data_IF_905069313747
#
_entry.id   IF_905069313747
#
_cell.length_a   1.000
_cell.length_b   1.000
_cell.length_c   1.000
_cell.angle_alpha   90.00
_cell.angle_beta   90.00
_cell.angle_gamma   90.00
#
_symmetry.space_group_name_H-M   'P 1'
#
loop_
_entity.id
_entity.type
_entity.pdbx_description
1 polymer ?
#
# COMPACT_ATOMS: atom_id res chain seq x y z
N UNK A 1 22.90 -9.45 -7.51
CA UNK A 1 20.97 -9.84 -8.21
C UNK A 1 20.85 -8.97 -7.61
N UNK A 2 19.89 -8.35 -8.98
CA UNK A 2 19.00 -6.99 -8.93
C UNK A 2 17.49 -7.58 -7.66
N UNK A 3 17.05 -6.95 -6.39
CA UNK A 3 16.11 -7.24 -5.73
C UNK A 3 14.74 -6.54 -6.65
N UNK A 4 13.78 -6.90 -7.08
CA UNK A 4 12.76 -6.26 -7.64
C UNK A 4 11.84 -5.59 -6.30
N UNK A 5 12.28 -4.59 -6.69
CA UNK A 5 10.29 -3.76 -5.65
C UNK A 5 9.13 -3.98 -6.70
N UNK A 6 8.48 -4.00 -5.52
CA UNK A 6 6.82 -4.21 -5.42
C UNK A 6 6.36 -3.07 -4.89
N UNK A 7 5.39 -2.20 -5.43
CA UNK A 7 4.83 -1.35 -4.88
C UNK A 7 2.81 -1.57 -5.25
N UNK A 8 2.12 -1.28 -4.36
CA UNK A 8 1.11 -2.03 -3.77
C UNK A 8 0.35 -0.33 -3.36
N UNK A 9 -0.67 0.04 -4.41
CA UNK A 9 -1.62 1.35 -4.31
C UNK A 9 -2.66 0.47 -3.60
N UNK A 10 -3.02 1.41 -2.55
CA UNK A 10 -4.72 1.09 -2.37
C UNK A 10 -5.30 2.05 -1.67
N UNK A 11 -6.34 2.34 -1.78
CA UNK A 11 -7.07 3.57 -0.90
C UNK A 11 -8.82 3.33 -0.64
N UNK A 12 -9.00 4.70 -0.04
CA UNK A 12 -10.56 4.29 0.28
C UNK A 12 -10.87 3.33 1.22
N UNK A 13 -12.04 2.35 0.87
CA UNK A 13 -12.85 1.81 1.78
C UNK A 13 -11.81 0.89 2.05
N UNK A 14 -12.57 -0.04 2.89
CA UNK A 14 -12.11 -1.29 3.66
C UNK A 14 -11.99 -2.63 2.83
N UNK A 15 -13.02 -2.42 1.97
CA UNK A 15 -13.27 -3.39 0.69
C UNK A 15 -12.05 -3.61 -0.13
N UNK A 16 -11.24 -2.31 -0.30
CA UNK A 16 -10.06 -2.84 -1.41
C UNK A 16 -8.82 -2.88 -0.07
N UNK A 17 -8.72 -2.37 0.87
CA UNK A 17 -7.58 -1.96 1.63
C UNK A 17 -7.41 -3.15 2.74
N UNK A 18 -8.26 -4.09 2.62
CA UNK A 18 -8.08 -4.91 3.79
C UNK A 18 -7.20 -6.52 2.42
N UNK A 19 -7.90 -6.53 1.51
CA UNK A 19 -7.13 -7.59 0.58
C UNK A 19 -5.87 -7.21 0.18
N UNK A 20 -5.61 -5.68 -0.13
CA UNK A 20 -4.28 -5.26 -0.45
C UNK A 20 -3.13 -4.97 1.08
N UNK A 21 -4.12 -5.06 2.23
CA UNK A 21 -2.65 -5.42 3.43
C UNK A 21 -2.40 -6.72 3.18
N UNK A 22 -3.28 -7.49 3.21
CA UNK A 22 -3.14 -9.17 3.64
C UNK A 22 -2.23 -9.70 2.28
N UNK A 23 -2.42 -8.95 1.10
CA UNK A 23 -1.08 -9.71 -0.07
C UNK A 23 -0.35 -8.97 0.40
N UNK A 24 0.16 -7.47 0.94
CA UNK A 24 1.45 -6.92 1.11
C UNK A 24 2.08 -7.40 2.34
N UNK A 25 1.45 -8.31 3.17
CA UNK A 25 1.92 -8.86 4.32
C UNK A 25 2.52 -10.04 3.55
N UNK A 26 1.79 -10.93 2.66
CA UNK A 26 2.00 -12.10 2.17
C UNK A 26 3.73 -12.07 1.53
N UNK A 27 3.72 -10.92 0.83
CA UNK A 27 4.84 -10.83 0.11
C UNK A 27 5.97 -10.28 0.56
N UNK A 28 5.59 -10.04 2.04
CA UNK A 28 6.62 -9.15 3.01
C UNK A 28 7.50 -10.95 3.77
N UNK A 29 6.13 -11.96 4.36
CA UNK A 29 7.05 -12.60 5.10
C UNK A 29 7.47 -13.31 3.52
N UNK A 30 7.10 -13.49 2.76
CA UNK A 30 8.13 -14.26 1.38
C UNK A 30 9.58 -13.52 1.07
N UNK A 31 9.96 -13.02 1.96
CA UNK A 31 11.17 -12.01 1.84
C UNK A 31 11.39 -11.32 0.13
N UNK A 32 9.75 -10.54 -0.14
CA UNK A 32 9.98 -9.46 -1.02
C UNK A 32 10.28 -8.31 -1.14
N UNK A 33 10.71 -7.72 -1.50
CA UNK A 33 10.86 -6.12 -1.23
C UNK A 33 9.65 -5.48 -1.65
N UNK A 34 8.72 -5.25 -0.80
CA UNK A 34 7.52 -4.84 -0.93
C UNK A 34 7.13 -3.51 -0.15
N UNK A 35 6.23 -2.79 -1.19
CA UNK A 35 5.94 -1.15 -0.17
C UNK A 35 4.49 -1.24 -0.44
N UNK A 36 3.82 -0.25 0.96
CA UNK A 36 2.23 0.06 0.31
C UNK A 36 2.27 1.21 1.00
N UNK A 37 1.25 2.02 -0.64
CA UNK A 37 1.29 3.22 -0.51
C UNK A 37 -0.40 3.25 -0.31
N UNK A 38 -0.66 3.86 0.68
CA UNK A 38 -2.02 4.39 1.05
C UNK A 38 -2.34 5.46 1.15
N UNK A 39 -3.83 5.94 1.06
CA UNK A 39 -4.41 7.38 1.84
C UNK A 39 -5.02 7.10 3.09
N UNK A 40 -4.85 8.53 3.58
CA UNK A 40 -5.34 8.70 4.85
C UNK A 40 -6.44 8.07 5.45
N UNK A 41 -7.53 7.43 4.14
CA UNK A 41 -8.56 6.35 5.12
C UNK A 41 -8.37 5.13 4.95
N UNK A 42 -7.47 4.95 4.06
CA UNK A 42 -6.92 3.42 3.85
C UNK A 42 -6.11 2.72 4.81
N UNK A 43 -5.24 4.36 5.70
CA UNK A 43 -4.42 4.35 6.78
C UNK A 43 -4.66 3.31 7.59
N UNK A 44 -6.42 3.86 8.31
CA UNK A 44 -6.77 3.75 9.43
C UNK A 44 -7.15 2.29 9.53
N UNK A 45 -6.81 1.29 8.54
CA UNK A 45 -7.31 0.04 8.60
C UNK A 45 -5.97 -0.75 9.04
N UNK A 46 -4.51 -0.08 9.38
CA UNK A 46 -3.23 -0.17 9.68
C UNK A 46 -3.06 -0.28 10.74
N UNK A 47 -3.74 -0.22 11.72
CA UNK A 47 -3.87 -0.14 13.29
C UNK A 47 -2.27 -1.13 14.06
N UNK A 48 -2.65 -2.29 13.99
CA UNK A 48 -1.73 -3.17 14.67
C UNK A 48 -0.67 -3.91 13.87
N UNK A 49 -0.26 -3.39 12.54
CA UNK A 49 0.93 -4.02 11.52
C UNK A 49 2.33 -3.35 11.89
N UNK A 50 3.13 -3.39 12.09
CA UNK A 50 4.79 -3.01 11.28
C UNK A 50 4.13 -1.77 10.32
N UNK A 51 4.51 -1.45 10.41
CA UNK A 51 4.36 0.02 9.16
C UNK A 51 5.67 0.82 8.80
N UNK A 52 6.67 -0.50 8.63
CA UNK A 52 7.78 0.07 7.98
C UNK A 52 7.51 -0.23 6.24
N UNK A 53 7.52 0.86 5.37
CA UNK A 53 7.19 0.10 3.97
C UNK A 53 6.16 0.61 3.74
N UNK A 54 5.54 1.06 4.53
CA UNK A 54 3.76 1.99 4.57
C UNK A 54 4.10 3.12 4.33
N UNK A 55 3.59 3.68 3.55
CA UNK A 55 3.33 5.31 2.89
C UNK A 55 2.03 5.82 3.18
N UNK A 56 1.67 7.05 3.68
CA UNK A 56 0.31 7.34 3.28
C UNK A 56 0.63 8.80 2.77
N UNK A 57 -0.80 8.83 1.95
CA UNK A 57 -0.68 10.24 1.36
C UNK A 57 -2.13 10.77 1.61
N UNK A 58 -2.40 11.99 1.55
CA UNK A 58 -3.51 12.43 1.60
C UNK A 58 -4.50 12.25 0.44
N UNK A 59 -6.05 12.10 0.18
CA UNK A 59 -6.61 11.43 -1.20
C UNK A 59 -6.75 12.79 -1.37
N UNK A 60 -6.46 13.85 -0.79
CA UNK A 60 -6.77 15.38 -1.64
C UNK A 60 -5.68 15.35 -2.52
N UNK A 61 -4.70 14.94 -2.56
CA UNK A 61 -3.78 14.86 -3.90
C UNK A 61 -3.83 13.81 -4.86
N UNK A 62 -4.74 12.98 -4.39
CA UNK A 62 -5.51 11.68 -5.79
C UNK A 62 -6.58 12.06 -6.25
N UNK A 63 -7.08 13.39 -6.23
CA UNK A 63 -8.64 13.42 -6.31
C UNK A 63 -8.55 13.86 -7.68
N UNK A 64 -9.61 13.16 -8.69
CA UNK A 64 -9.95 12.79 -9.97
C UNK A 64 -9.04 11.68 -10.54
N UNK A 65 -8.24 11.91 -11.11
CA UNK A 65 -7.60 10.90 -12.32
C UNK A 65 -6.44 10.42 -11.55
N UNK A 66 -6.44 9.22 -11.25
CA UNK A 66 -5.46 8.75 -10.54
C UNK A 66 -4.69 7.92 -11.42
N UNK A 67 -3.46 8.25 -12.14
CA UNK A 67 -2.41 7.64 -12.90
C UNK A 67 -1.58 6.90 -12.09
N UNK A 68 -1.38 5.28 -12.69
CA UNK A 68 -0.22 4.72 -12.33
C UNK A 68 0.59 4.30 -12.68
N UNK A 69 1.75 4.82 -12.07
CA UNK A 69 3.61 4.75 -12.52
C UNK A 69 3.88 3.62 -12.43
N UNK A 70 3.98 2.55 -12.88
CA UNK A 70 5.36 1.64 -12.62
C UNK A 70 6.23 1.90 -12.78
N UNK A 71 7.07 1.74 -11.84
CA UNK A 71 8.46 2.13 -11.02
C UNK A 71 9.65 0.94 -11.39
#
# INVERSE_FOLDING_TARGET
MKKNKILIITGGTGGHVIPAINFFNYLKNNSKNVFLLTDERGYKYISNIDKKNIYKIYSSHLSGNITFKLL
#
